data_IF_182494297691
#
_entry.id   IF_182494297691
#
_cell.length_a   1.000
_cell.length_b   1.000
_cell.length_c   1.000
_cell.angle_alpha   90.00
_cell.angle_beta   90.00
_cell.angle_gamma   90.00
#
_symmetry.space_group_name_H-M   'P 1'
#
loop_
_entity.id
_entity.type
_entity.pdbx_description
1 polymer ?
#
# COMPACT_ATOMS: atom_id res chain seq x y z
N UNK A 1 8.86 -2.99 -11.98
CA UNK A 1 8.11 -1.83 -12.39
C UNK A 1 9.26 -1.23 -11.89
N UNK A 2 9.57 -0.13 -12.81
CA UNK A 2 10.43 1.46 -12.23
C UNK A 2 8.89 2.18 -11.03
N UNK A 3 9.67 2.93 -10.27
CA UNK A 3 8.38 3.48 -9.22
C UNK A 3 6.91 4.58 -10.14
N UNK A 4 7.35 5.30 -11.12
CA UNK A 4 6.36 6.22 -12.02
C UNK A 4 5.64 5.15 -12.58
N UNK A 5 5.75 3.89 -13.05
CA UNK A 5 5.32 3.44 -13.70
C UNK A 5 3.77 1.88 -12.70
N UNK A 6 4.64 1.91 -11.61
CA UNK A 6 3.85 1.46 -10.56
C UNK A 6 2.97 2.38 -10.02
N UNK A 7 3.09 4.09 -9.56
CA UNK A 7 2.41 4.77 -9.50
C UNK A 7 1.02 4.50 -10.77
N UNK A 8 1.49 5.02 -11.60
CA UNK A 8 0.77 4.90 -13.02
C UNK A 8 -0.32 3.90 -13.14
N UNK A 9 0.16 2.58 -12.78
CA UNK A 9 -1.05 1.35 -12.43
C UNK A 9 -1.72 1.25 -11.56
N UNK A 10 -1.28 1.92 -10.01
CA UNK A 10 -2.45 2.04 -8.90
C UNK A 10 -3.81 3.05 -9.83
N UNK A 11 -3.32 4.27 -10.15
CA UNK A 11 -4.41 5.08 -10.54
C UNK A 11 -5.16 4.49 -11.68
N UNK A 12 -4.62 3.27 -12.10
CA UNK A 12 -5.60 3.02 -13.64
C UNK A 12 -6.22 2.15 -12.77
N UNK A 13 -5.91 0.85 -12.34
CA UNK A 13 -5.80 -0.27 -12.24
C UNK A 13 -7.08 0.09 -10.63
N UNK A 14 -6.61 1.04 -10.00
CA UNK A 14 -7.35 1.50 -8.57
C UNK A 14 -7.48 -0.33 -7.92
N UNK A 15 -6.11 -0.93 -7.25
CA UNK A 15 -5.97 -2.44 -6.77
C UNK A 15 -6.60 -1.75 -5.12
N UNK A 16 -7.19 -2.88 -4.57
CA UNK A 16 -7.80 -2.71 -3.16
C UNK A 16 -6.09 -3.35 -2.67
N UNK A 17 -5.93 -2.52 -1.58
CA UNK A 17 -4.81 -2.86 -0.57
C UNK A 17 -5.03 -3.49 0.52
N UNK A 18 -4.32 -4.81 1.29
CA UNK A 18 -4.76 -5.59 2.02
C UNK A 18 -3.78 -5.45 3.20
N UNK A 19 -4.07 -5.14 4.83
CA UNK A 19 -3.12 -5.20 5.84
C UNK A 19 -2.77 -6.84 5.76
N UNK A 20 -1.59 -6.92 5.40
CA UNK A 20 -0.81 -8.24 5.67
C UNK A 20 -0.33 -9.25 7.27
N UNK A 21 0.18 -8.65 8.16
CA UNK A 21 0.63 -7.91 9.45
C UNK A 21 1.18 -6.72 9.99
N UNK A 22 1.58 -6.58 11.02
CA UNK A 22 1.52 -5.65 11.94
C UNK A 22 3.02 -6.28 12.18
N UNK A 23 4.50 -5.87 12.47
CA UNK A 23 5.92 -6.09 12.93
C UNK A 23 7.04 -5.02 12.96
N UNK A 24 7.13 -4.96 13.97
CA UNK A 24 8.52 -3.75 14.11
C UNK A 24 8.24 -2.46 13.87
N UNK A 25 7.26 -2.04 13.99
CA UNK A 25 5.81 -0.54 14.37
C UNK A 25 5.82 -0.37 12.87
N UNK A 26 6.11 -1.40 11.82
CA UNK A 26 5.62 -1.13 10.65
C UNK A 26 4.09 -2.12 10.34
N UNK A 27 3.38 -1.47 10.07
CA UNK A 27 2.00 -1.87 9.34
C UNK A 27 2.19 -2.35 7.57
N UNK A 28 2.10 -3.62 7.04
CA UNK A 28 2.38 -4.76 5.42
C UNK A 28 1.58 -4.85 5.13
N UNK A 29 1.12 -3.87 4.14
CA UNK A 29 -0.05 -3.94 3.22
C UNK A 29 0.67 -4.53 1.61
N UNK A 30 -0.52 -5.59 0.95
CA UNK A 30 0.03 -5.39 -0.34
C UNK A 30 -1.30 -5.21 -1.08
N UNK A 31 -0.98 -5.09 -2.13
CA UNK A 31 -1.61 -4.76 -3.35
C UNK A 31 -1.52 -5.53 -4.89
N UNK A 32 -2.78 -6.14 -5.47
CA UNK A 32 -2.21 -7.15 -6.65
C UNK A 32 -2.81 -6.24 -7.60
N UNK A 33 -1.72 -6.22 -8.19
CA UNK A 33 -1.87 -5.43 -9.96
C UNK A 33 -1.46 -6.06 -11.20
N UNK A 34 -2.11 -6.90 -11.94
CA UNK A 34 -1.44 -8.03 -12.87
C UNK A 34 -1.12 -8.86 -12.45
N UNK A 35 0.12 -9.51 -12.79
CA UNK A 35 0.89 -10.36 -12.18
C UNK A 35 1.89 -9.79 -11.24
N UNK A 36 1.45 -8.63 -10.49
CA UNK A 36 2.81 -8.11 -9.68
C UNK A 36 1.92 -7.98 -8.43
N UNK A 37 2.99 -8.05 -7.18
CA UNK A 37 2.33 -7.85 -6.00
C UNK A 37 3.20 -6.66 -5.75
N UNK A 38 2.69 -5.67 -5.10
CA UNK A 38 2.59 -4.06 -4.86
C UNK A 38 2.58 -4.34 -3.62
N UNK A 39 3.78 -3.84 -2.50
CA UNK A 39 3.99 -3.71 -0.98
C UNK A 39 4.05 -2.55 -0.92
N UNK A 40 3.38 -2.00 0.50
CA UNK A 40 3.43 -0.83 1.47
C UNK A 40 3.90 -1.16 2.47
N UNK A 41 4.70 -0.15 3.21
CA UNK A 41 5.36 -0.53 4.60
C UNK A 41 5.26 0.97 5.43
N UNK A 42 4.10 1.12 6.12
CA UNK A 42 3.71 2.09 7.15
C UNK A 42 3.83 1.98 8.31
N UNK A 43 5.06 3.09 8.49
CA UNK A 43 5.17 3.08 9.85
C UNK A 43 4.21 3.48 10.87
N UNK A 44 3.97 2.65 12.05
CA UNK A 44 2.65 2.95 13.10
C UNK A 44 2.98 4.85 13.17
N UNK A 45 3.60 5.55 13.39
CA UNK A 45 3.61 6.52 13.82
C UNK A 45 3.13 7.11 12.87
N UNK A 46 3.47 6.98 11.55
CA UNK A 46 3.59 7.88 10.47
C UNK A 46 1.55 7.61 9.85
N UNK A 47 1.13 7.01 10.83
CA UNK A 47 -0.64 6.70 10.30
C UNK A 47 -1.47 7.90 11.32
N UNK A 48 -0.88 8.46 12.33
CA UNK A 48 -1.09 9.47 13.17
C UNK A 48 -2.86 9.10 13.50
N UNK A 49 -3.58 10.22 13.18
CA UNK A 49 -5.08 10.16 13.40
C UNK A 49 -6.37 9.27 12.07
N UNK A 50 -5.61 9.36 11.20
CA UNK A 50 -5.96 8.47 9.69
C UNK A 50 -6.49 7.04 10.06
N UNK A 51 -7.91 7.05 9.29
CA UNK A 51 -7.52 5.20 9.77
C UNK A 51 -7.57 4.22 8.41
N UNK A 52 -6.71 3.85 9.11
CA UNK A 52 -6.04 2.75 8.25
C UNK A 52 -7.19 1.18 8.32
N UNK A 53 -7.49 0.74 7.87
CA UNK A 53 -8.51 -0.40 7.33
C UNK A 53 -7.63 -1.66 7.09
N UNK A 54 -8.42 -2.78 7.72
CA UNK A 54 -7.93 -4.02 7.03
C UNK A 54 -7.69 -4.06 5.50
N UNK A 55 -8.64 -3.38 4.43
CA UNK A 55 -8.93 -3.24 3.54
C UNK A 55 -8.82 -1.68 2.83
N UNK A 56 -8.08 -1.62 2.09
CA UNK A 56 -8.47 0.02 1.35
C UNK A 56 -7.64 0.47 0.09
N UNK A 57 -7.95 1.75 -0.94
CA UNK A 57 -7.86 1.90 -1.85
C UNK A 57 -6.14 2.22 -1.88
N UNK A 58 -4.96 1.11 -2.28
CA UNK A 58 -4.31 1.07 -2.82
C UNK A 58 -3.17 2.18 -3.06
N UNK A 59 -3.93 3.16 -3.70
CA UNK A 59 -3.54 4.40 -4.22
C UNK A 59 -3.20 5.47 -2.76
N UNK A 60 -3.86 5.27 -1.79
CA UNK A 60 -3.76 5.71 -0.85
C UNK A 60 -2.44 5.88 0.03
N UNK A 61 -2.10 4.66 -0.30
CA UNK A 61 -0.54 3.92 0.56
C UNK A 61 0.52 4.26 -0.25
N UNK A 62 0.51 5.11 -1.36
CA UNK A 62 1.65 5.73 -2.32
C UNK A 62 2.51 5.99 -2.07
N UNK A 63 2.69 7.18 -0.85
CA UNK A 63 3.40 7.28 -0.31
C UNK A 63 4.58 6.40 0.23
N UNK A 64 3.79 5.21 1.18
CA UNK A 64 4.90 4.06 1.51
C UNK A 64 5.29 3.29 0.56
N UNK A 65 5.20 3.45 -0.74
CA UNK A 65 5.45 2.60 -1.61
C UNK A 65 7.09 1.96 -1.79
N UNK A 66 7.72 0.87 -1.51
CA UNK A 66 8.79 0.20 -1.84
C UNK A 66 9.39 0.31 -2.94
#
# INVERSE_FOLDING_TARGET
>A
MKKNELKKALYKTKPEAKLIYIRNSNAYYLAEIDDNTIRFEVPIDDMGDADFLPTMDAKLLIRWLQ
#
